data_IF_113557493545
#
_entry.id   IF_113557493545
#
_cell.length_a   1.000
_cell.length_b   1.000
_cell.length_c   1.000
_cell.angle_alpha   90.00
_cell.angle_beta   90.00
_cell.angle_gamma   90.00
#
_symmetry.space_group_name_H-M   'P 1'
#
loop_
_entity.id
_entity.type
_entity.pdbx_description
1 polymer ?
#
# COMPACT_ATOMS: atom_id res chain seq x y z
N UNK A 1 -46.86 32.03 15.38
CA UNK A 1 -46.29 31.39 16.39
C UNK A 1 -45.63 30.31 15.13
N UNK A 2 -45.05 30.24 14.07
CA UNK A 2 -44.37 29.63 12.78
C UNK A 2 -43.42 29.85 12.12
N UNK A 3 -42.48 29.65 12.71
CA UNK A 3 -40.74 30.12 12.23
C UNK A 3 -39.85 28.99 12.78
N UNK A 4 -39.85 27.68 13.84
CA UNK A 4 -38.69 27.40 14.51
C UNK A 4 -38.59 25.19 13.58
N UNK A 5 -39.16 25.18 12.83
CA UNK A 5 -39.60 23.86 12.19
C UNK A 5 -38.79 23.32 10.95
N UNK A 6 -38.14 24.41 10.35
CA UNK A 6 -37.41 24.23 9.00
C UNK A 6 -36.00 24.50 8.98
N UNK A 7 -34.93 24.15 10.39
CA UNK A 7 -33.98 24.13 10.44
C UNK A 7 -33.59 22.18 10.89
N UNK A 8 -34.20 21.46 11.29
CA UNK A 8 -34.13 20.00 11.44
C UNK A 8 -33.87 19.14 10.46
N UNK A 9 -34.57 19.48 9.20
CA UNK A 9 -34.07 19.12 8.10
C UNK A 9 -32.84 18.71 7.36
N UNK A 10 -32.58 20.02 7.57
CA UNK A 10 -31.11 20.15 6.61
C UNK A 10 -29.82 19.91 6.88
N UNK A 11 -29.69 18.70 7.64
CA UNK A 11 -28.84 18.38 8.62
C UNK A 11 -28.42 16.42 8.54
N UNK A 12 -28.92 16.19 7.49
CA UNK A 12 -29.28 14.58 6.70
C UNK A 12 -28.55 14.56 5.52
N UNK A 13 -27.48 15.11 4.81
CA UNK A 13 -27.08 15.01 3.82
C UNK A 13 -25.76 15.28 4.14
N UNK A 14 -25.38 15.00 4.58
CA UNK A 14 -23.68 14.66 4.39
C UNK A 14 -23.68 13.14 4.19
N UNK A 15 -23.40 12.94 3.33
CA UNK A 15 -23.39 11.58 2.38
C UNK A 15 -21.65 11.31 2.75
N UNK A 16 -21.77 10.26 3.40
CA UNK A 16 -20.51 9.79 4.13
C UNK A 16 -20.66 9.00 2.62
N UNK A 17 -18.98 9.56 2.04
CA UNK A 17 -19.02 9.04 0.93
C UNK A 17 -18.35 6.98 1.46
N UNK A 18 -19.22 6.15 1.62
CA UNK A 18 -18.96 5.02 1.90
C UNK A 18 -17.71 4.36 0.35
N UNK A 19 -16.96 4.48 0.95
CA UNK A 19 -15.79 3.97 0.43
C UNK A 19 -16.10 2.47 0.47
N UNK A 20 -16.87 1.81 -0.38
CA UNK A 20 -16.89 0.30 -0.81
C UNK A 20 -15.61 -0.32 -1.32
N UNK A 21 -15.36 -1.32 -0.68
CA UNK A 21 -14.24 -2.14 -1.67
C UNK A 21 -14.65 -2.20 -2.62
N UNK A 22 -12.91 -2.33 -3.69
CA UNK A 22 -13.15 -2.35 -5.32
C UNK A 22 -13.78 -3.89 -5.31
N UNK A 23 -15.07 -4.11 -6.51
CA UNK A 23 -15.83 -5.14 -6.67
C UNK A 23 -14.48 -6.13 -6.47
N UNK A 24 -14.43 -6.84 -5.79
CA UNK A 24 -12.94 -8.48 -5.67
C UNK A 24 -13.37 -8.94 -7.23
N UNK A 25 -12.08 -9.05 -7.75
CA UNK A 25 -12.14 -10.14 -8.84
C UNK A 25 -12.30 -11.35 -8.57
N UNK A 26 -13.59 -11.98 -8.70
CA UNK A 26 -13.81 -13.65 -8.99
C UNK A 26 -13.43 -14.35 -10.10
N UNK A 27 -12.66 -15.85 -9.10
CA UNK A 27 -11.90 -16.54 -10.09
C UNK A 27 -10.58 -16.62 -10.37
N UNK A 28 -9.84 -15.35 -9.38
CA UNK A 28 -8.72 -15.06 -10.17
C UNK A 28 -7.64 -15.81 -10.69
N UNK A 29 -7.67 -16.69 -10.07
CA UNK A 29 -6.86 -18.56 -10.49
C UNK A 29 -7.53 -18.58 -11.79
N UNK A 30 -8.17 -18.33 -12.26
CA UNK A 30 -8.63 -18.72 -13.78
C UNK A 30 -8.64 -17.50 -15.02
N UNK A 31 -8.28 -16.72 -14.38
CA UNK A 31 -8.05 -15.45 -15.26
C UNK A 31 -6.43 -15.40 -15.99
N UNK A 32 -6.36 -14.05 -16.95
CA UNK A 32 -4.99 -14.22 -17.35
C UNK A 32 -4.08 -13.59 -16.19
N UNK A 33 -2.78 -14.26 -15.47
CA UNK A 33 -2.16 -13.52 -14.64
C UNK A 33 -0.48 -13.29 -15.06
N UNK A 34 -0.25 -12.51 -14.84
CA UNK A 34 1.41 -12.17 -14.61
C UNK A 34 2.09 -12.24 -13.01
N UNK A 35 2.34 -12.81 -13.11
CA UNK A 35 3.04 -13.17 -11.56
C UNK A 35 4.04 -11.90 -11.06
N UNK A 36 3.72 -11.24 -9.97
CA UNK A 36 4.75 -10.39 -9.22
C UNK A 36 5.72 -11.35 -8.04
N UNK A 37 5.62 -12.52 -7.97
CA UNK A 37 6.08 -13.17 -6.67
C UNK A 37 7.57 -13.75 -7.08
N UNK A 38 8.43 -13.42 -5.90
CA UNK A 38 9.60 -13.71 -5.84
C UNK A 38 10.42 -12.92 -5.18
N UNK A 39 11.58 -12.30 -5.34
CA UNK A 39 12.27 -11.47 -4.54
C UNK A 39 11.76 -10.21 -5.21
N UNK A 40 11.49 -9.40 -3.38
CA UNK A 40 11.35 -7.85 -3.37
C UNK A 40 12.19 -6.99 -3.10
N UNK A 41 12.62 -5.76 -3.22
CA UNK A 41 13.55 -5.06 -1.89
C UNK A 41 12.69 -4.91 -0.98
N UNK A 42 12.97 -4.60 0.14
CA UNK A 42 12.38 -4.49 1.39
C UNK A 42 13.16 -3.29 2.07
N UNK A 43 12.53 -2.68 3.01
CA UNK A 43 13.04 -1.85 3.78
C UNK A 43 11.92 -1.39 4.97
N UNK A 44 12.87 -2.06 6.26
CA UNK A 44 12.15 -2.43 7.52
C UNK A 44 12.10 -0.51 8.52
N UNK A 45 11.17 -0.37 8.60
CA UNK A 45 10.75 1.27 8.89
C UNK A 45 10.04 1.22 10.46
N UNK A 46 10.81 0.92 11.30
CA UNK A 46 10.04 1.32 12.51
C UNK A 46 9.38 2.34 12.95
N UNK A 47 9.88 3.39 12.50
CA UNK A 47 9.85 4.58 12.82
C UNK A 47 8.41 5.62 11.68
N UNK A 48 8.14 4.89 10.63
CA UNK A 48 7.39 5.34 9.49
C UNK A 48 8.06 6.37 9.17
N UNK A 49 9.33 6.39 9.37
CA UNK A 49 9.93 7.47 8.12
C UNK A 49 9.48 7.91 6.96
N UNK A 50 9.35 6.69 6.05
CA UNK A 50 9.08 6.74 4.68
C UNK A 50 7.34 7.24 4.79
N UNK A 51 7.11 7.18 5.58
CA UNK A 51 5.65 7.42 5.58
C UNK A 51 4.94 8.91 6.39
N UNK A 52 5.54 9.74 7.25
CA UNK A 52 5.19 10.83 8.08
C UNK A 52 6.67 11.58 7.92
N UNK A 53 6.35 12.80 7.58
CA UNK A 53 7.50 13.87 8.01
C UNK A 53 8.09 14.11 9.40
N UNK A 54 9.12 14.53 10.35
CA UNK A 54 9.32 15.29 11.00
C UNK A 54 8.19 15.52 11.66
N UNK A 55 7.48 16.08 11.75
CA UNK A 55 6.29 16.88 12.41
C UNK A 55 4.91 16.02 12.48
N UNK A 56 5.38 14.53 11.94
CA UNK A 56 4.19 13.25 12.47
C UNK A 56 3.10 13.57 11.00
N UNK A 57 3.57 14.39 10.06
CA UNK A 57 2.21 14.41 9.01
C UNK A 57 2.58 13.05 7.92
N UNK A 58 1.26 12.92 7.56
CA UNK A 58 1.40 11.78 6.30
C UNK A 58 2.00 12.50 4.90
N UNK A 59 3.39 12.16 4.34
CA UNK A 59 3.44 12.44 3.39
C UNK A 59 2.45 11.70 1.97
N UNK A 60 1.60 11.35 1.93
CA UNK A 60 0.28 11.33 1.17
C UNK A 60 -0.52 12.29 1.18
N UNK A 61 -0.70 13.05 2.28
CA UNK A 61 -1.44 13.99 2.46
C UNK A 61 -0.62 15.44 1.62
N UNK A 62 0.39 15.29 1.82
CA UNK A 62 1.02 16.60 1.20
C UNK A 62 0.82 16.80 -0.66
N UNK A 63 0.45 18.30 -1.03
CA UNK A 63 0.24 18.26 -2.16
C UNK A 63 1.53 17.75 -2.95
N UNK A 64 2.73 17.89 -2.79
CA UNK A 64 3.57 17.45 -3.53
C UNK A 64 4.62 16.81 -2.28
N UNK A 65 4.46 15.47 -2.10
CA UNK A 65 5.50 14.91 -1.24
C UNK A 65 6.85 14.72 -1.38
N UNK A 66 7.60 14.94 -0.68
CA UNK A 66 9.19 15.08 -0.99
C UNK A 66 9.76 13.96 -0.67
N UNK A 67 11.04 14.37 -1.43
CA UNK A 67 12.02 12.52 -1.59
C UNK A 67 12.08 11.87 -0.40
N UNK A 68 11.65 11.99 0.42
CA UNK A 68 11.59 11.46 1.93
C UNK A 68 10.24 10.43 1.58
N UNK A 69 9.64 10.51 1.31
CA UNK A 69 8.62 9.75 1.12
C UNK A 69 8.68 8.60 0.21
N UNK A 70 8.96 7.54 0.32
CA UNK A 70 9.32 5.75 0.30
C UNK A 70 8.07 5.78 -0.86
N UNK A 71 7.50 6.02 -0.96
CA UNK A 71 6.90 5.65 -1.80
C UNK A 71 6.61 6.27 -3.82
N UNK A 72 7.16 7.56 -3.41
CA UNK A 72 7.79 7.95 -4.43
C UNK A 72 9.16 6.96 -5.42
N UNK A 73 9.90 6.10 -4.88
CA UNK A 73 11.06 5.44 -5.25
C UNK A 73 11.64 6.48 -5.37
N UNK A 74 12.42 7.41 -4.66
CA UNK A 74 12.87 8.55 -5.40
C UNK A 74 14.58 7.96 -5.48
N UNK A 75 15.31 8.83 -6.30
CA UNK A 75 16.55 8.29 -6.51
C UNK A 75 17.50 9.75 -6.42
N UNK A 76 18.39 9.61 -5.81
CA UNK A 76 19.54 10.82 -5.22
C UNK A 76 20.63 10.70 -6.68
N UNK A 77 20.47 11.42 -7.57
CA UNK A 77 21.24 11.78 -9.04
C UNK A 77 22.22 12.41 -8.36
N UNK A 78 22.84 12.56 -7.59
CA UNK A 78 24.05 13.56 -7.23
C UNK A 78 24.17 13.68 -5.30
N UNK A 79 25.32 13.31 -5.17
CA UNK A 79 26.02 13.43 -3.82
C UNK A 79 25.12 14.57 -2.53
N UNK A 80 24.66 15.38 -3.42
CA UNK A 80 24.06 16.51 -2.86
C UNK A 80 22.49 16.44 -2.42
N UNK A 81 21.54 15.25 -3.42
CA UNK A 81 20.13 15.30 -2.93
C UNK A 81 20.25 14.67 -1.90
N UNK A 82 19.33 15.19 -0.69
CA UNK A 82 18.80 14.45 0.17
C UNK A 82 17.82 13.53 -0.23
N UNK A 83 18.23 11.92 -0.07
CA UNK A 83 17.69 11.27 0.15
C UNK A 83 17.71 10.04 0.57
N UNK A 84 17.20 9.71 2.41
CA UNK A 84 17.62 8.56 3.11
C UNK A 84 17.19 7.24 2.89
N UNK A 85 16.64 7.23 1.23
CA UNK A 85 16.88 5.42 1.32
C UNK A 85 17.02 5.08 -0.13
N UNK A 86 16.95 4.18 -0.60
CA UNK A 86 17.41 3.44 -1.77
C UNK A 86 16.72 1.97 -1.88
N UNK A 87 15.56 1.55 -2.66
CA UNK A 87 15.46 -0.17 -2.67
C UNK A 87 15.92 -0.39 -3.82
N UNK A 88 17.24 -0.03 -4.40
CA UNK A 88 17.68 -0.80 -5.41
C UNK A 88 19.08 -1.57 -4.63
N UNK A 89 19.40 -0.55 -3.46
CA UNK A 89 20.55 -1.27 -2.92
C UNK A 89 19.89 -1.75 -1.48
N UNK A 90 18.53 -2.17 -1.36
CA UNK A 90 18.25 -2.77 0.10
C UNK A 90 18.27 -4.20 -0.48
N UNK A 91 18.10 -5.27 0.58
CA UNK A 91 18.13 -6.63 0.69
C UNK A 91 16.52 -6.90 0.14
N UNK A 92 16.70 -7.99 -0.14
CA UNK A 92 15.39 -8.75 -0.83
C UNK A 92 15.02 -9.73 0.19
N UNK A 93 13.56 -9.72 0.30
CA UNK A 93 12.82 -10.81 0.85
C UNK A 93 12.09 -11.33 -0.08
N UNK A 94 11.59 -12.92 -0.21
CA UNK A 94 10.66 -13.93 -0.72
C UNK A 94 8.85 -13.28 -0.64
N UNK A 95 8.42 -13.11 -1.68
CA UNK A 95 6.98 -12.85 -1.70
C UNK A 95 6.70 -13.58 -2.53
N UNK A 96 5.34 -14.52 -1.94
CA UNK A 96 4.94 -14.80 -0.86
C UNK A 96 5.11 -15.42 0.16
N UNK A 97 5.79 -14.43 1.42
CA UNK A 97 5.89 -15.34 2.62
C UNK A 97 6.06 -14.29 3.83
N UNK A 98 5.68 -14.57 4.89
CA UNK A 98 5.85 -13.67 5.91
C UNK A 98 7.39 -13.34 6.14
N UNK A 99 7.30 -12.36 7.08
CA UNK A 99 8.65 -11.56 6.69
C UNK A 99 9.58 -12.06 8.36
N UNK A 100 9.07 -12.76 9.01
CA UNK A 100 9.13 -13.34 10.47
C UNK A 100 10.45 -14.40 10.11
N UNK A 101 9.63 -15.27 9.70
CA UNK A 101 10.93 -16.81 9.66
C UNK A 101 11.77 -16.22 8.52
N UNK A 102 12.11 -15.38 7.48
CA UNK A 102 12.94 -15.20 6.59
C UNK A 102 13.99 -14.77 7.41
N UNK A 103 13.82 -14.10 8.33
CA UNK A 103 15.31 -13.23 9.28
C UNK A 103 15.01 -13.14 10.43
N UNK A 104 15.84 -13.61 10.99
CA UNK A 104 16.49 -13.52 12.20
C UNK A 104 15.96 -12.64 13.36
N UNK A 105 16.38 -11.38 12.40
CA UNK A 105 15.83 -10.44 13.32
C UNK A 105 14.58 -9.72 12.67
N UNK A 106 14.15 -10.30 11.83
CA UNK A 106 12.38 -9.79 12.18
C UNK A 106 11.60 -10.72 12.69
N UNK A 107 12.25 -12.06 13.35
CA UNK A 107 11.25 -13.36 14.00
C UNK A 107 9.97 -12.43 14.53
N UNK A 108 10.12 -11.25 15.75
CA UNK A 108 9.74 -10.78 16.58
C UNK A 108 9.19 -9.34 15.77
N UNK A 109 9.68 -9.00 14.88
CA UNK A 109 9.48 -7.66 14.51
C UNK A 109 7.45 -7.42 14.09
N UNK A 110 6.95 -6.48 14.58
CA UNK A 110 5.97 -6.01 14.84
C UNK A 110 6.32 -4.65 14.49
N UNK A 111 5.51 -4.39 13.11
CA UNK A 111 6.02 -2.43 12.66
C UNK A 111 5.51 -1.94 11.32
N UNK A 112 6.49 -1.33 10.35
CA UNK A 112 6.27 -1.09 9.06
C UNK A 112 7.36 -1.60 8.30
N UNK A 113 7.07 -2.68 7.41
CA UNK A 113 8.02 -3.27 6.46
C UNK A 113 7.80 -2.08 4.85
N UNK A 114 8.45 -1.69 4.34
CA UNK A 114 8.01 -1.46 2.69
C UNK A 114 8.57 -2.70 1.93
N UNK A 115 7.89 -2.49 0.92
CA UNK A 115 8.83 -3.35 -0.51
C UNK A 115 8.17 -2.85 -1.73
N UNK A 116 9.25 -3.14 -2.54
CA UNK A 116 9.21 -2.75 -4.16
C UNK A 116 9.57 -3.59 -4.77
N UNK A 117 8.82 -3.89 -5.89
CA UNK A 117 9.04 -4.45 -7.16
C UNK A 117 8.77 -3.97 -8.44
N UNK A 118 10.16 -3.99 -9.11
CA UNK A 118 10.09 -3.14 -10.40
C UNK A 118 9.54 -4.49 -11.55
N UNK A 119 9.07 -4.12 -12.62
CA UNK A 119 8.58 -4.81 -13.64
C UNK A 119 8.15 -3.98 -15.02
N UNK A 120 8.41 -4.87 -15.79
CA UNK A 120 8.07 -4.27 -17.35
C UNK A 120 6.65 -5.06 -17.87
N UNK A 121 5.49 -4.37 -18.13
CA UNK A 121 4.05 -4.95 -18.81
C UNK A 121 3.89 -4.53 -19.75
N UNK A 122 3.49 -5.02 -21.12
CA UNK A 122 2.96 -4.99 -22.01
C UNK A 122 1.39 -5.48 -22.49
N UNK A 123 0.46 -4.64 -22.48
CA UNK A 123 -0.74 -4.80 -22.21
C UNK A 123 -1.54 -5.53 -23.91
N UNK A 124 -2.17 -6.68 -23.89
CA UNK A 124 -2.08 -7.46 -25.00
C UNK A 124 -2.97 -6.43 -25.59
N UNK A 125 -4.39 -6.26 -25.35
CA UNK A 125 -5.47 -5.65 -26.10
C UNK A 125 -5.45 -4.17 -25.28
N UNK A 126 -5.59 -3.11 -26.33
CA UNK A 126 -6.23 -1.77 -25.64
C UNK A 126 -7.22 -1.66 -24.65
N UNK A 127 -8.21 -2.33 -25.14
CA UNK A 127 -9.77 -2.66 -24.31
C UNK A 127 -9.33 -3.69 -22.67
N UNK A 128 -8.44 -3.95 -22.53
CA UNK A 128 -8.16 -4.74 -21.91
C UNK A 128 -7.70 -3.72 -20.32
N UNK A 129 -8.94 -4.09 -18.99
CA UNK A 129 -8.44 -3.97 -17.76
C UNK A 129 -7.00 -4.28 -17.40
N UNK A 130 -6.63 -3.67 -16.09
CA UNK A 130 -5.67 -4.55 -15.62
C UNK A 130 -5.36 -3.96 -14.11
N UNK A 131 -5.37 -5.02 -13.19
CA UNK A 131 -5.33 -4.72 -11.69
C UNK A 131 -4.03 -5.54 -11.06
N UNK A 132 -3.38 -5.30 -10.29
CA UNK A 132 -2.70 -5.47 -8.81
C UNK A 132 -3.54 -6.48 -8.18
N UNK A 133 -3.28 -7.68 -8.16
CA UNK A 133 -4.12 -8.62 -6.99
C UNK A 133 -3.03 -9.33 -6.24
N UNK A 134 -3.84 -8.93 -4.58
CA UNK A 134 -3.36 -9.40 -3.48
C UNK A 134 -4.43 -10.56 -2.89
N UNK A 135 -3.15 -11.63 -2.37
CA UNK A 135 -4.24 -12.69 -2.02
C UNK A 135 -4.14 -12.35 -0.49
N UNK A 136 -3.22 -12.16 0.18
CA UNK A 136 -3.27 -11.19 2.08
C UNK A 136 -2.80 -10.67 2.60
N UNK A 137 -2.50 -9.43 2.90
CA UNK A 137 -1.41 -9.08 3.86
C UNK A 137 -1.39 -8.48 4.90
N UNK A 138 -1.11 -8.86 6.15
CA UNK A 138 -1.28 -8.92 7.30
C UNK A 138 -0.47 -7.33 8.14
N UNK A 139 -0.81 -6.33 8.47
CA UNK A 139 -2.29 -6.05 8.66
C UNK A 139 -2.42 -5.47 7.83
N UNK A 140 -2.16 -3.67 8.07
CA UNK A 140 -2.32 -2.81 7.17
C UNK A 140 -1.77 -2.92 6.09
N UNK A 141 -1.82 -2.49 4.91
CA UNK A 141 -1.63 -1.99 3.76
C UNK A 141 -1.82 -1.21 2.91
N UNK A 142 -0.55 0.04 2.55
CA UNK A 142 -0.94 0.76 1.71
C UNK A 142 -0.38 0.47 0.83
N UNK A 143 -0.82 0.59 -0.68
CA UNK A 143 -0.40 0.33 -2.09
C UNK A 143 -0.17 1.42 -3.02
N UNK A 144 1.12 1.46 -3.42
CA UNK A 144 1.10 2.82 -4.33
C UNK A 144 1.98 2.00 -5.81
N UNK A 145 0.97 2.68 -7.07
CA UNK A 145 1.60 2.21 -7.76
C UNK A 145 2.34 3.54 -9.13
N UNK A 146 3.52 3.52 -9.28
CA UNK A 146 4.17 4.81 -9.78
C UNK A 146 4.17 5.72 -9.54
N UNK A 147 4.50 5.66 -7.83
CA UNK A 147 4.45 7.16 -7.02
C UNK A 147 2.77 7.51 -6.74
N UNK A 148 1.93 6.76 -7.35
CA UNK A 148 0.23 7.36 -6.72
C UNK A 148 -0.34 6.45 -6.28
N UNK A 149 -0.89 6.48 -5.05
CA UNK A 149 -1.58 5.86 -3.68
C UNK A 149 -2.46 4.97 -4.56
N UNK A 150 -3.20 3.99 -4.53
CA UNK A 150 -3.86 2.89 -5.18
C UNK A 150 -5.31 2.96 -4.15
N UNK A 151 -4.81 2.96 -2.84
CA UNK A 151 -5.70 2.21 -1.37
C UNK A 151 -5.20 1.86 -0.32
N UNK A 152 -5.56 1.52 0.02
CA UNK A 152 -5.75 0.90 1.67
C UNK A 152 -6.08 -0.32 1.70
N UNK A 153 -5.92 -1.59 2.62
CA UNK A 153 -6.25 -2.35 2.94
C UNK A 153 -6.07 -2.92 4.72
N UNK A 154 -6.75 -2.79 5.14
CA UNK A 154 -7.25 -3.43 6.53
C UNK A 154 -7.83 -4.97 7.13
N UNK A 155 -6.74 -5.89 7.17
CA UNK A 155 -7.57 -7.30 7.36
C UNK A 155 -5.84 -8.39 6.94
N UNK A 156 -5.37 -9.33 7.55
CA UNK A 156 -4.22 -9.63 7.14
C UNK A 156 -4.72 -11.19 6.19
N UNK A 157 -6.02 -11.41 5.98
CA UNK A 157 -6.14 -12.65 5.31
C UNK A 157 -7.44 -12.74 4.53
N UNK A 158 -7.80 -11.43 3.79
CA UNK A 158 -8.58 -11.20 3.10
C UNK A 158 -8.14 -10.61 1.63
N UNK A 159 -8.26 -11.36 0.51
CA UNK A 159 -7.75 -10.20 -1.05
C UNK A 159 -8.03 -9.23 -0.74
N UNK A 160 -7.83 -8.61 -1.80
CA UNK A 160 -8.02 -7.11 -2.30
C UNK A 160 -7.53 -6.89 -4.06
N UNK A 161 -7.88 -6.16 -4.46
CA UNK A 161 -7.08 -5.41 -6.00
C UNK A 161 -7.55 -3.71 -5.94
N UNK A 162 -6.44 -3.60 -6.81
CA UNK A 162 -6.77 -2.29 -7.62
C UNK A 162 -6.38 -2.37 -8.72
N UNK A 163 -7.67 -1.41 -9.41
CA UNK A 163 -6.87 -0.94 -10.91
C UNK A 163 -5.94 -0.38 -11.17
N UNK A 164 -5.00 -0.79 -12.36
CA UNK A 164 -3.93 0.18 -12.88
C UNK A 164 -4.25 0.81 -14.05
N UNK A 165 -4.88 0.42 -15.04
CA UNK A 165 -4.80 -0.07 -16.01
C UNK A 165 -4.78 1.82 -17.03
N UNK A 166 -4.79 2.71 -16.62
CA UNK A 166 -4.46 4.20 -17.13
C UNK A 166 -3.40 4.47 -16.18
N UNK A 167 -2.36 3.74 -14.83
CA UNK A 167 -1.50 4.06 -14.68
C UNK A 167 -0.22 3.57 -15.37
N UNK A 168 -0.43 2.55 -16.29
CA UNK A 168 0.40 1.37 -16.80
C UNK A 168 1.62 2.27 -17.75
N UNK A 169 2.77 1.85 -17.38
CA UNK A 169 3.76 1.84 -18.69
C UNK A 169 4.18 0.78 -19.34
N UNK A 170 4.68 0.83 -20.35
CA UNK A 170 5.15 -0.76 -20.82
C UNK A 170 6.52 -0.97 -20.11
N UNK A 171 7.30 -0.31 -19.67
CA UNK A 171 8.80 -0.62 -19.29
C UNK A 171 8.55 0.79 -17.62
N UNK A 172 9.22 -0.39 -16.82
CA UNK A 172 9.64 0.71 -15.49
C UNK A 172 8.30 1.00 -14.48
N UNK A 173 7.71 0.14 -14.65
CA UNK A 173 6.61 0.23 -13.66
C UNK A 173 7.22 -0.15 -11.85
N UNK A 174 6.64 0.53 -10.90
CA UNK A 174 6.97 0.11 -9.40
C UNK A 174 5.88 -0.03 -8.92
N UNK A 175 5.41 -1.18 -8.35
CA UNK A 175 5.09 -1.14 -7.31
C UNK A 175 5.24 -1.40 -5.83
N UNK A 176 5.11 -0.49 -5.06
CA UNK A 176 5.66 0.05 -3.56
C UNK A 176 4.56 -0.42 -2.87
N UNK A 177 4.89 -1.25 -1.33
CA UNK A 177 3.51 -1.83 -0.76
C UNK A 177 4.34 -1.31 0.72
N UNK A 178 3.67 -0.53 1.59
CA UNK A 178 3.53 -0.30 3.00
C UNK A 178 2.94 -1.37 3.83
N UNK A 179 3.45 -2.07 4.47
CA UNK A 179 2.96 -3.71 5.32
C UNK A 179 3.08 -3.03 6.92
N UNK A 180 1.87 -3.16 7.52
CA UNK A 180 2.24 -2.59 9.27
C UNK A 180 1.23 -3.76 9.88
N UNK A 181 1.95 -4.51 10.45
CA UNK A 181 1.81 -5.32 11.49
C UNK A 181 1.14 -5.15 12.90
N UNK A 182 1.93 -4.14 13.47
CA UNK A 182 1.30 -3.58 14.44
C UNK A 182 -0.37 -3.95 15.04
N UNK A 183 -0.21 -5.08 16.76
CA UNK A 183 -1.28 -4.71 16.62
C UNK A 183 -1.91 -4.09 17.29
N UNK A 184 -3.73 -3.79 16.89
CA UNK A 184 -4.27 -2.75 17.41
C UNK A 184 -5.29 -2.88 18.35
N UNK A 185 -6.01 -2.76 19.70
CA UNK A 185 -7.04 -3.14 20.33
C UNK A 185 -8.08 -2.49 19.61
N UNK A 186 -8.81 -2.13 18.29
CA UNK A 186 -9.58 -1.86 17.77
C UNK A 186 -9.46 -2.73 16.48
N UNK A 187 -8.42 -3.53 16.51
CA UNK A 187 -8.26 -4.56 15.47
C UNK A 187 -9.30 -5.81 15.33
N UNK A 188 -9.40 -6.18 13.99
CA UNK A 188 -9.97 -7.78 14.35
C UNK A 188 -8.74 -8.78 13.78
N UNK A 189 -8.14 -9.35 14.11
CA UNK A 189 -8.18 -9.76 15.22
C UNK A 189 -7.61 -8.28 16.41
N UNK A 190 -7.74 -8.34 18.05
CA UNK A 190 -7.41 -7.57 18.89
C UNK A 190 -5.72 -8.26 18.96
N UNK A 191 -4.74 -7.03 20.26
CA UNK A 191 -4.23 -7.14 20.62
C UNK A 191 -3.58 -8.37 21.10
N UNK A 192 -4.44 -9.41 21.94
CA UNK A 192 -4.36 -11.14 22.51
C UNK A 192 -4.86 -12.08 21.62
N UNK A 193 -4.20 -13.14 21.33
CA UNK A 193 -4.63 -13.87 20.26
C UNK A 193 -3.45 -15.41 20.99
N UNK A 194 -4.09 -16.33 20.43
CA UNK A 194 -3.20 -18.01 21.30
C UNK A 194 -2.09 -17.91 19.40
N UNK A 195 -2.06 -17.57 19.23
CA UNK A 195 -0.82 -17.68 17.82
C UNK A 195 -0.19 -16.70 17.35
#
# INVERSE_FOLDING_TARGET
MKRVQLLSILLFLLTTILFAQESLIVNAYNREVTTLNGQWHYIVDPYENGFYNYRYEPFENQKNPGNGAFFNNAKAKSKTDLVEYNFDKSDTIAVPSDWNTQKEKLFYYEGTVWYKKLFDYSVSKSSNRVFVYFEASNYETDVYFNGKKLGKQIGGFTPFNFEVTNLLKEKDNFLVVKVDNKRKKEGVPTLNTDW
#
